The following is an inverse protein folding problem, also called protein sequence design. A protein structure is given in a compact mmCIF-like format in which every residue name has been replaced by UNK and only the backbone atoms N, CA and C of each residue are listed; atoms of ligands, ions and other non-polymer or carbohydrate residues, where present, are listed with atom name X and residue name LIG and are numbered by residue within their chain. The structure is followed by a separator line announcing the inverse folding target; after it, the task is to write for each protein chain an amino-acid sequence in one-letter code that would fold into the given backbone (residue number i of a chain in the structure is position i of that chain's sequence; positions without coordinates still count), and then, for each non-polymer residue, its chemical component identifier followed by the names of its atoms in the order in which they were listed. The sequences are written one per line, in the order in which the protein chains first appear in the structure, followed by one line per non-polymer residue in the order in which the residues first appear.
data_IF_204692657376
#
_entry.id   IF_204692657376
#
_cell.length_a   1.000
_cell.length_b   1.000
_cell.length_c   1.000
_cell.angle_alpha   90.00
_cell.angle_beta   90.00
_cell.angle_gamma   90.00
#
_symmetry.space_group_name_H-M   'P 1'
#
loop_
_entity.id
_entity.type
_entity.pdbx_description
1 polymer ?
#
# COMPACT_ATOMS: atom_id res chain seq x y z
N UNK A 1 -8.81 1.49 18.07
CA UNK A 1 -7.59 1.61 17.37
C UNK A 1 -6.35 2.21 18.24
N UNK A 2 -5.52 1.14 17.93
CA UNK A 2 -4.12 1.41 18.49
C UNK A 2 -3.78 3.31 18.04
N UNK A 3 -2.75 3.67 19.27
CA UNK A 3 -2.11 4.85 19.29
C UNK A 3 -1.26 4.70 17.46
N UNK A 4 -1.16 5.87 16.86
CA UNK A 4 -0.61 6.01 15.24
C UNK A 4 0.64 5.78 16.02
N UNK A 5 1.48 4.54 15.43
CA UNK A 5 2.47 4.05 15.38
C UNK A 5 3.59 5.21 15.46
N UNK A 6 4.45 5.27 16.09
CA UNK A 6 5.53 6.03 15.27
C UNK A 6 5.81 6.02 13.46
N UNK A 7 5.79 6.72 13.56
CA UNK A 7 6.40 7.13 12.19
C UNK A 7 7.64 6.38 11.01
N UNK A 8 7.32 5.15 10.50
CA UNK A 8 8.37 4.32 9.78
C UNK A 8 9.00 4.67 8.72
N UNK A 9 10.14 5.40 8.79
CA UNK A 9 10.95 6.32 7.54
C UNK A 9 11.03 5.13 6.51
N UNK A 10 10.76 3.83 6.47
CA UNK A 10 11.28 2.99 5.58
C UNK A 10 10.33 2.40 4.42
N UNK A 11 11.17 2.20 3.63
CA UNK A 11 10.31 1.90 2.34
C UNK A 11 11.13 1.49 1.18
N UNK A 12 10.22 1.28 0.24
CA UNK A 12 11.27 0.22 -1.42
C UNK A 12 9.89 0.14 -2.20
N UNK A 13 10.40 0.41 -3.17
CA UNK A 13 9.53 0.00 -4.44
C UNK A 13 10.55 -1.34 -5.14
N UNK A 14 9.80 -1.93 -5.84
CA UNK A 14 10.23 -3.64 -6.31
C UNK A 14 9.27 -3.57 -7.63
N UNK A 15 10.62 -3.09 -8.34
CA UNK A 15 9.98 -3.49 -9.84
C UNK A 15 11.02 -4.37 -10.58
N UNK A 16 10.12 -5.47 -11.01
CA UNK A 16 10.90 -6.57 -11.65
C UNK A 16 11.59 -7.61 -10.22
N UNK A 17 13.10 -7.61 -10.26
CA UNK A 17 14.09 -8.15 -9.39
C UNK A 17 15.15 -7.06 -8.89
N UNK A 18 14.54 -5.97 -9.11
CA UNK A 18 14.95 -4.73 -8.37
C UNK A 18 14.32 -3.61 -6.89
N UNK A 19 14.96 -3.96 -5.91
CA UNK A 19 14.62 -3.71 -4.76
C UNK A 19 15.33 -2.20 -4.65
N UNK A 20 14.23 -0.88 -5.21
CA UNK A 20 14.54 0.59 -4.92
C UNK A 20 14.51 0.92 -3.37
N UNK A 21 15.76 0.87 -2.32
CA UNK A 21 15.35 0.98 -1.08
C UNK A 21 15.09 2.17 -0.63
N UNK A 22 14.35 3.00 0.11
CA UNK A 22 14.61 4.46 0.50
C UNK A 22 15.35 4.59 1.23
N UNK A 23 16.43 5.03 1.21
CA UNK A 23 17.47 5.51 2.18
C UNK A 23 17.95 7.26 2.28
N UNK A 24 17.15 7.93 2.16
CA UNK A 24 17.10 9.10 2.08
C UNK A 24 16.83 9.69 4.25
N UNK A 25 16.37 8.92 4.85
CA UNK A 25 16.51 9.04 6.21
C UNK A 25 17.13 7.90 6.92
N UNK A 26 18.26 8.06 8.15
CA UNK A 26 19.11 7.58 8.19
C UNK A 26 18.63 6.49 9.04
N UNK A 27 17.92 6.59 9.76
CA UNK A 27 17.46 5.72 10.78
C UNK A 27 16.15 4.41 9.72
N UNK A 28 16.19 4.82 8.09
CA UNK A 28 15.38 3.72 7.49
C UNK A 28 15.62 2.83 7.47
N UNK A 29 15.17 1.60 7.63
CA UNK A 29 15.80 -0.14 7.77
C UNK A 29 15.70 -0.59 5.93
N UNK A 30 16.34 -1.01 5.32
CA UNK A 30 16.78 -1.97 4.40
C UNK A 30 15.87 -3.04 4.33
N UNK A 31 14.50 -3.20 3.92
CA UNK A 31 14.09 -4.45 4.09
C UNK A 31 14.10 -5.52 3.00
N UNK A 32 15.48 -5.08 2.08
CA UNK A 32 15.75 -6.08 1.21
C UNK A 32 16.63 -6.97 1.56
N UNK A 33 17.41 -6.60 2.71
CA UNK A 33 18.61 -7.62 3.25
C UNK A 33 17.66 -8.66 3.74
N UNK A 34 16.96 -8.67 4.48
CA UNK A 34 16.30 -10.01 5.43
C UNK A 34 15.54 -10.48 4.36
N UNK A 35 14.97 -10.56 2.98
CA UNK A 35 14.50 -10.94 1.84
C UNK A 35 15.66 -11.47 1.13
N UNK A 36 16.93 -11.08 1.09
CA UNK A 36 18.13 -11.59 0.64
C UNK A 36 18.88 -12.68 1.20
N UNK A 37 18.61 -12.85 2.81
CA UNK A 37 19.03 -13.72 3.67
C UNK A 37 17.90 -15.20 3.42
N UNK A 38 16.93 -14.65 3.35
CA UNK A 38 16.36 -15.98 3.51
C UNK A 38 16.12 -16.44 2.12
N UNK A 39 16.35 -15.93 0.89
CA UNK A 39 16.84 -16.72 -0.35
C UNK A 39 17.62 -17.01 -0.42
N UNK A 40 18.86 -17.31 0.04
CA UNK A 40 20.09 -17.70 0.21
C UNK A 40 19.74 -18.75 1.18
N UNK A 41 19.36 -18.82 2.51
CA UNK A 41 19.20 -19.90 3.28
C UNK A 41 18.59 -21.41 2.88
N UNK A 42 17.08 -20.40 2.26
CA UNK A 42 15.97 -21.18 1.99
C UNK A 42 15.72 -21.23 0.50
N UNK A 43 16.72 -21.47 -0.32
CA UNK A 43 17.06 -21.48 -1.48
C UNK A 43 15.69 -22.39 -2.38
N UNK A 44 15.70 -24.13 -1.93
CA UNK A 44 14.71 -24.62 -2.17
C UNK A 44 13.34 -24.47 -1.78
N UNK A 45 13.33 -24.16 -0.82
CA UNK A 45 11.81 -23.03 -0.58
C UNK A 45 11.22 -22.27 -1.29
N UNK A 46 12.43 -21.43 -2.04
CA UNK A 46 12.03 -20.05 -2.43
C UNK A 46 12.20 -20.85 -3.93
N UNK A 47 12.69 -21.62 -4.47
CA UNK A 47 12.54 -22.52 -5.98
C UNK A 47 11.28 -23.13 -5.86
N UNK A 48 10.73 -23.87 -4.76
CA UNK A 48 9.38 -24.68 -5.07
C UNK A 48 7.95 -23.33 -4.90
N UNK A 49 8.25 -22.19 -4.21
CA UNK A 49 7.22 -21.07 -4.27
C UNK A 49 7.91 -20.40 -6.14
N UNK A 50 8.50 -20.10 -6.43
CA UNK A 50 9.00 -19.49 -7.65
C UNK A 50 8.21 -20.17 -8.53
N UNK A 51 8.30 -21.84 -8.47
CA UNK A 51 7.64 -22.51 -9.52
C UNK A 51 6.17 -22.38 -9.96
N UNK A 52 5.90 -22.33 -8.24
CA UNK A 52 4.48 -22.19 -8.23
C UNK A 52 3.63 -20.84 -8.80
N UNK A 53 4.87 -20.23 -8.58
CA UNK A 53 4.09 -18.51 -9.27
C UNK A 53 4.46 -18.22 -10.71
N UNK A 54 5.24 -19.38 -11.20
CA UNK A 54 5.31 -19.07 -13.01
C UNK A 54 4.44 -20.50 -13.29
N UNK A 55 4.48 -21.12 -12.54
CA UNK A 55 2.90 -21.98 -13.23
C UNK A 55 1.85 -21.36 -13.12
N UNK A 56 1.34 -20.10 -12.55
CA UNK A 56 0.01 -19.67 -12.27
C UNK A 56 -0.61 -20.32 -11.24
N UNK A 57 -1.67 -19.82 -10.82
CA UNK A 57 -2.59 -20.60 -10.12
C UNK A 57 -3.64 -21.63 -10.83
N UNK A 58 -3.56 -21.63 -12.00
CA UNK A 58 -4.70 -22.39 -12.84
C UNK A 58 -4.11 -23.77 -13.04
N UNK A 59 -3.19 -24.39 -12.95
CA UNK A 59 -2.34 -25.91 -12.98
C UNK A 59 -2.96 -26.65 -11.79
N UNK A 60 -3.72 -26.16 -10.55
CA UNK A 60 -4.29 -26.65 -9.92
C UNK A 60 -4.82 -28.31 -10.19
N UNK A 61 -5.86 -28.24 -11.45
CA UNK A 61 -6.56 -29.41 -11.86
C UNK A 61 -6.35 -30.20 -13.21
N UNK A 62 -5.17 -29.59 -13.72
CA UNK A 62 -4.80 -30.33 -14.84
C UNK A 62 -3.79 -31.01 -14.97
N UNK A 63 -2.78 -31.13 -14.16
CA UNK A 63 -1.62 -31.80 -13.85
C UNK A 63 -1.73 -33.11 -13.42
N UNK A 64 -2.55 -34.03 -14.33
CA UNK A 64 -1.95 -35.52 -14.43
C UNK A 64 -1.45 -35.58 -16.06
N UNK A 65 -1.73 -34.91 -16.96
CA UNK A 65 -1.13 -35.10 -17.88
C UNK A 65 -0.55 -33.76 -18.80
N UNK A 66 0.67 -33.46 -18.89
CA UNK A 66 1.63 -33.57 -20.38
C UNK A 66 3.10 -33.43 -19.81
N UNK A 67 3.51 -34.00 -19.97
CA UNK A 67 4.93 -33.91 -20.66
C UNK A 67 5.20 -32.80 -21.57
N UNK A 68 6.05 -31.81 -21.22
CA UNK A 68 7.14 -30.92 -22.04
C UNK A 68 8.30 -30.65 -21.51
N UNK A 69 9.00 -31.43 -22.18
CA UNK A 69 10.64 -31.62 -22.35
C UNK A 69 11.04 -30.09 -22.39
N UNK A 70 11.22 -29.61 -21.60
CA UNK A 70 12.44 -28.52 -21.29
C UNK A 70 13.52 -27.86 -20.22
N UNK A 71 14.41 -28.92 -19.90
CA UNK A 71 15.42 -29.24 -18.94
C UNK A 71 16.26 -28.06 -18.35
N UNK A 72 15.33 -26.47 -18.83
CA UNK A 72 16.31 -25.18 -17.85
C UNK A 72 15.55 -25.47 -16.78
N UNK A 73 16.34 -25.61 -15.87
CA UNK A 73 16.11 -25.38 -14.24
C UNK A 73 15.88 -24.12 -13.89
N UNK A 74 14.63 -23.88 -13.72
CA UNK A 74 14.04 -22.54 -13.35
C UNK A 74 14.84 -21.62 -12.37
N UNK A 75 15.75 -20.83 -12.67
CA UNK A 75 16.52 -20.05 -12.07
C UNK A 75 15.71 -19.06 -11.08
N UNK A 76 15.75 -18.56 -9.78
CA UNK A 76 15.45 -18.03 -8.98
C UNK A 76 15.45 -16.28 -9.84
N UNK A 77 14.87 -15.17 -9.51
CA UNK A 77 15.12 -14.02 -10.19
C UNK A 77 16.48 -13.45 -9.74
N UNK A 78 17.36 -12.65 -10.01
CA UNK A 78 18.46 -11.97 -9.62
C UNK A 78 18.07 -11.27 -8.46
N UNK A 79 17.36 -10.84 -8.04
CA UNK A 79 17.37 -9.86 -6.83
C UNK A 79 18.37 -8.69 -6.87
N UNK A 80 18.13 -7.74 -6.83
CA UNK A 80 19.31 -6.24 -6.50
C UNK A 80 18.70 -5.33 -5.51
N UNK A 81 19.38 -5.00 -4.66
CA UNK A 81 19.14 -3.24 -4.31
C UNK A 81 19.97 -2.47 -5.01
N UNK A 82 19.46 -1.16 -4.99
CA UNK A 82 19.80 0.04 -5.37
C UNK A 82 19.49 0.91 -4.31
N UNK A 83 19.81 2.42 -4.71
CA UNK A 83 19.27 3.33 -3.59
C UNK A 83 18.21 3.92 -4.45
N UNK A 84 16.98 4.26 -3.95
CA UNK A 84 15.71 5.10 -4.75
C UNK A 84 16.37 6.44 -4.95
N UNK A 85 17.10 6.86 -4.18
CA UNK A 85 17.36 8.37 -4.38
C UNK A 85 18.31 8.47 -5.37
N UNK A 86 18.99 8.12 -5.84
CA UNK A 86 20.13 7.71 -7.07
C UNK A 86 20.02 6.63 -8.45
N UNK A 87 17.88 6.61 -8.59
CA UNK A 87 18.03 5.14 -9.55
C UNK A 87 16.81 5.98 -10.04
N UNK A 88 16.88 5.82 -11.48
CA UNK A 88 16.05 6.92 -12.11
C UNK A 88 15.14 5.58 -13.07
N UNK A 89 14.23 5.90 -13.14
CA UNK A 89 13.21 4.99 -14.46
C UNK A 89 14.32 4.41 -15.15
N UNK A 90 14.64 5.28 -15.81
CA UNK A 90 15.20 4.50 -17.18
C UNK A 90 16.48 3.92 -16.82
N UNK A 91 17.19 3.75 -15.56
CA UNK A 91 17.39 2.92 -14.81
C UNK A 91 17.10 1.46 -14.13
N UNK A 92 16.01 1.79 -14.59
CA UNK A 92 15.18 0.62 -14.38
C UNK A 92 14.31 -0.72 -15.62
N UNK A 93 14.52 -1.82 -15.87
CA UNK A 93 13.90 -2.55 -16.70
C UNK A 93 12.27 -2.85 -16.43
N UNK A 94 11.51 -2.78 -16.91
CA UNK A 94 9.87 -2.83 -16.76
C UNK A 94 9.00 -2.85 -18.20
N UNK A 95 7.86 -3.46 -17.67
CA UNK A 95 6.85 -3.99 -18.35
C UNK A 95 5.57 -3.25 -18.40
N UNK A 96 5.05 -2.41 -19.26
CA UNK A 96 4.38 -1.72 -19.25
C UNK A 96 2.57 -2.57 -19.13
N UNK A 97 1.82 -2.01 -18.00
CA UNK A 97 0.92 -2.85 -17.62
C UNK A 97 0.90 -3.59 -16.34
N UNK A 98 2.29 -3.88 -16.26
CA UNK A 98 2.57 -5.18 -15.12
C UNK A 98 2.62 -4.37 -13.68
N UNK A 99 2.06 -5.09 -12.85
CA UNK A 99 1.74 -4.47 -11.50
C UNK A 99 3.61 -4.50 -10.56
N UNK A 100 3.55 -3.45 -9.91
CA UNK A 100 5.04 -3.16 -9.18
C UNK A 100 4.49 -3.35 -7.37
N UNK A 101 5.31 -3.30 -6.55
CA UNK A 101 5.10 -3.07 -5.32
C UNK A 101 5.86 -1.98 -4.77
N UNK A 102 4.52 -1.34 -4.02
CA UNK A 102 5.56 0.21 -3.11
C UNK A 102 5.02 -0.33 -1.86
N UNK A 103 6.13 -0.54 -0.93
CA UNK A 103 5.80 -0.72 0.56
C UNK A 103 6.68 0.74 1.46
N UNK A 104 5.53 0.95 2.34
CA UNK A 104 5.83 2.13 3.24
C UNK A 104 5.08 2.02 4.48
N UNK A 105 5.43 2.64 5.70
CA UNK A 105 5.14 2.75 6.93
C UNK A 105 5.30 1.30 7.56
N UNK A 106 6.27 0.35 7.27
CA UNK A 106 6.28 -0.63 8.29
C UNK A 106 6.00 -1.95 7.16
N UNK A 107 4.54 -1.60 6.84
CA UNK A 107 3.77 -3.00 6.39
C UNK A 107 2.92 -2.49 5.40
N UNK A 108 2.70 -1.40 5.01
CA UNK A 108 1.70 -0.75 4.05
C UNK A 108 2.05 -0.93 2.40
N UNK A 109 1.49 -1.57 1.74
CA UNK A 109 1.77 -2.08 1.00
C UNK A 109 0.74 -1.28 -0.63
N UNK A 110 1.14 -1.05 -1.66
CA UNK A 110 0.42 -0.43 -2.47
C UNK A 110 1.06 -0.97 -3.91
N UNK A 111 0.42 -1.46 -4.50
CA UNK A 111 0.27 -1.44 -5.92
C UNK A 111 0.65 -0.53 -7.28
N UNK A 112 1.66 -0.70 -7.86
CA UNK A 112 2.07 0.57 -8.53
C UNK A 112 2.33 -0.42 -10.00
N UNK A 113 1.78 0.88 -11.27
CA UNK A 113 1.63 0.30 -12.23
C UNK A 113 1.99 1.26 -13.43
N UNK A 114 3.24 0.98 -13.72
CA UNK A 114 3.39 1.94 -15.08
C UNK A 114 2.81 1.59 -16.07
N UNK A 115 1.53 2.75 -16.77
CA UNK A 115 0.56 2.63 -17.18
C UNK A 115 1.00 2.86 -18.65
N UNK A 116 1.58 3.73 -19.33
CA UNK A 116 1.86 4.41 -20.45
C UNK A 116 3.27 4.70 -20.65
N UNK A 117 3.87 4.86 -21.87
CA UNK A 117 5.13 5.62 -21.96
C UNK A 117 5.40 6.09 -23.42
N UNK A 118 5.55 7.29 -23.45
CA UNK A 118 5.73 7.80 -24.70
C UNK A 118 6.93 9.14 -24.75
N UNK A 119 7.27 9.36 -25.63
CA UNK A 119 7.81 10.60 -26.23
C UNK A 119 7.81 11.70 -25.86
N UNK A 120 8.10 12.92 -25.30
CA UNK A 120 8.43 14.23 -25.12
C UNK A 120 7.47 15.09 -26.39
N UNK A 121 6.40 15.40 -26.43
CA UNK A 121 5.34 16.45 -27.17
C UNK A 121 6.23 17.45 -27.57
N UNK A 122 5.33 18.47 -28.26
CA UNK A 122 5.77 20.02 -27.79
C UNK A 122 5.01 20.04 -27.15
N UNK A 123 3.49 19.99 -27.24
CA UNK A 123 2.63 20.73 -26.19
C UNK A 123 2.66 20.42 -24.77
N UNK A 124 3.64 19.24 -24.39
CA UNK A 124 4.15 18.99 -23.23
C UNK A 124 4.88 20.06 -22.51
N UNK A 125 4.76 20.10 -20.78
CA UNK A 125 5.29 21.10 -19.97
C UNK A 125 7.23 20.83 -20.55
N UNK A 126 7.90 21.58 -21.36
CA UNK A 126 9.07 21.19 -21.41
C UNK A 126 10.17 21.25 -20.24
N UNK A 127 9.10 22.04 -18.56
CA UNK A 127 10.65 22.10 -18.10
C UNK A 127 10.76 20.86 -16.99
N UNK A 128 12.03 20.44 -16.48
CA UNK A 128 11.92 19.01 -15.93
C UNK A 128 11.48 19.73 -14.60
N UNK A 129 11.32 20.88 -14.08
CA UNK A 129 11.15 21.14 -12.74
C UNK A 129 9.52 21.03 -12.45
N UNK A 130 9.37 21.64 -13.47
CA UNK A 130 7.35 20.90 -13.49
C UNK A 130 7.35 19.49 -13.07
N UNK A 131 7.91 18.71 -12.97
CA UNK A 131 7.75 17.34 -13.09
C UNK A 131 8.00 16.95 -11.50
N UNK A 132 7.14 16.01 -10.64
CA UNK A 132 5.93 15.03 -11.17
C UNK A 132 4.73 15.89 -11.32
N UNK A 133 4.18 15.55 -12.93
CA UNK A 133 3.00 16.10 -13.17
C UNK A 133 1.67 15.33 -12.23
N UNK A 134 0.76 15.88 -11.37
CA UNK A 134 -0.65 15.37 -11.10
C UNK A 134 -1.43 15.21 -12.23
N UNK A 135 -1.61 13.72 -13.08
CA UNK A 135 -3.12 14.17 -14.16
C UNK A 135 -3.98 13.45 -13.59
N UNK A 136 -3.86 13.28 -12.67
CA UNK A 136 -5.46 12.49 -11.82
C UNK A 136 -4.86 12.78 -10.46
N UNK A 137 -6.35 13.28 -9.69
CA UNK A 137 -6.42 13.18 -8.23
C UNK A 137 -7.81 12.74 -7.97
N UNK A 138 -7.98 11.72 -7.37
CA UNK A 138 -9.44 11.27 -6.80
C UNK A 138 -9.80 12.08 -5.86
N UNK A 139 -10.98 12.29 -6.20
CA UNK A 139 -11.75 13.16 -5.23
C UNK A 139 -11.96 13.01 -3.60
N UNK A 140 -11.58 13.34 -2.98
CA UNK A 140 -11.85 13.05 -1.53
C UNK A 140 -13.04 12.89 -1.57
N UNK A 141 -13.89 11.90 -1.16
CA UNK A 141 -15.14 11.29 -0.47
C UNK A 141 -14.81 11.70 1.18
N UNK A 142 -15.55 12.33 2.00
CA UNK A 142 -15.45 12.36 3.23
C UNK A 142 -16.71 11.63 3.59
N UNK A 143 -16.38 10.64 4.55
CA UNK A 143 -17.50 9.97 5.00
C UNK A 143 -18.36 11.09 6.02
N UNK A 144 -19.70 11.35 5.60
CA UNK A 144 -21.04 12.26 5.82
C UNK A 144 -20.77 11.86 7.69
N UNK A 145 -21.30 12.59 8.26
CA UNK A 145 -22.20 12.14 9.69
C UNK A 145 -23.22 10.92 9.54
N UNK A 146 -23.44 10.14 10.46
CA UNK A 146 -24.68 9.16 10.26
C UNK A 146 -25.87 9.73 10.63
N UNK A 147 -26.04 10.70 11.94
CA UNK A 147 -27.48 10.62 11.88
C UNK A 147 -27.39 12.48 10.99
N UNK A 148 -26.76 13.19 10.87
CA UNK A 148 -27.33 14.33 10.16
C UNK A 148 -27.45 14.04 8.46
N UNK A 149 -26.30 13.50 8.28
CA UNK A 149 -26.42 13.23 6.63
C UNK A 149 -25.88 14.36 6.26
N UNK A 150 -25.21 15.57 6.79
CA UNK A 150 -24.72 16.92 6.01
C UNK A 150 -23.46 17.03 6.55
N UNK A 151 -22.74 17.12 7.70
CA UNK A 151 -21.57 17.57 7.85
C UNK A 151 -20.63 16.24 7.75
N UNK A 152 -19.31 16.48 7.66
CA UNK A 152 -18.79 15.24 7.83
C UNK A 152 -18.05 14.32 9.24
N UNK A 153 -17.98 13.76 8.93
CA UNK A 153 -17.76 12.53 10.28
C UNK A 153 -16.26 13.20 10.61
N UNK A 154 -16.30 13.12 12.31
CA UNK A 154 -14.96 13.95 12.45
C UNK A 154 -14.50 12.31 13.92
N UNK A 155 -15.75 12.10 14.43
CA UNK A 155 -15.46 11.21 15.17
C UNK A 155 -16.45 9.74 15.28
N UNK A 156 -16.09 8.16 15.30
CA UNK A 156 -16.82 7.14 15.20
C UNK A 156 -17.19 6.82 16.59
N UNK A 157 -17.79 6.10 17.13
CA UNK A 157 -18.36 5.67 18.34
C UNK A 157 -18.61 3.60 17.79
N UNK A 158 -18.16 2.67 18.70
CA UNK A 158 -18.33 1.58 18.71
C UNK A 158 -18.76 1.25 20.16
N UNK A 159 -19.56 0.04 19.95
CA UNK A 159 -20.73 -0.64 21.30
C UNK A 159 -21.41 0.41 21.64
N UNK A 160 -21.53 1.72 20.93
CA UNK A 160 -22.68 2.70 21.13
C UNK A 160 -23.93 2.26 21.37
N UNK A 161 -24.74 2.15 22.64
CA UNK A 161 -25.91 1.53 22.99
C UNK A 161 -27.05 2.34 22.37
N UNK A 162 -26.49 3.96 22.33
CA UNK A 162 -27.79 4.88 21.34
C UNK A 162 -27.50 5.51 20.03
N UNK A 163 -26.48 4.51 19.59
CA UNK A 163 -26.04 4.91 18.79
C UNK A 163 -26.65 4.24 17.50
N UNK A 164 -27.06 4.95 16.40
CA UNK A 164 -28.19 4.09 15.33
C UNK A 164 -27.42 2.89 14.45
N UNK A 165 -25.96 3.00 14.23
CA UNK A 165 -25.06 1.79 13.58
C UNK A 165 -23.85 1.74 14.50
N UNK A 166 -23.54 0.54 14.56
CA UNK A 166 -22.11 -0.38 14.85
C UNK A 166 -21.34 -0.11 14.25
N UNK A 167 -19.74 -0.02 13.81
CA UNK A 167 -19.80 1.30 14.31
C UNK A 167 -20.82 2.69 13.70
N UNK A 168 -20.32 3.59 14.36
CA UNK A 168 -21.03 4.70 14.25
C UNK A 168 -20.56 6.04 13.82
N UNK A 169 -20.86 6.82 13.13
CA UNK A 169 -20.12 8.16 12.96
C UNK A 169 -20.65 9.23 13.33
N UNK A 170 -20.00 10.29 13.92
CA UNK A 170 -20.57 11.96 13.83
C UNK A 170 -19.98 12.55 13.56
N UNK A 171 -20.38 13.85 13.13
CA UNK A 171 -19.75 15.12 13.22
C UNK A 171 -19.79 15.71 14.83
N UNK A 172 -18.83 16.71 14.78
CA UNK A 172 -18.71 17.31 16.99
C UNK A 172 -19.73 17.41 17.25
N UNK A 173 -20.66 18.53 16.27
CA UNK A 173 -22.36 18.39 17.22
C UNK A 173 -23.12 17.34 17.49
N UNK A 174 -23.20 16.57 16.46
CA UNK A 174 -24.23 15.31 16.78
C UNK A 174 -23.75 14.41 18.10
N UNK A 175 -22.22 13.96 17.49
CA UNK A 175 -21.75 13.93 18.82
C UNK A 175 -22.17 14.17 19.81
N UNK A 176 -21.90 15.85 20.47
CA UNK A 176 -21.68 16.37 21.54
C UNK A 176 -23.31 16.31 22.05
N UNK A 177 -24.35 16.50 21.25
CA UNK A 177 -25.86 16.44 21.12
C UNK A 177 -26.63 15.01 21.80
N UNK A 178 -26.02 13.64 21.69
CA UNK A 178 -26.02 12.97 21.90
C UNK A 178 -25.30 12.11 23.20
N UNK A 179 -24.25 12.49 23.46
CA UNK A 179 -23.21 12.16 24.49
C UNK A 179 -23.60 13.16 25.82
N UNK A 180 -23.98 14.40 25.16
CA UNK A 180 -23.64 15.38 26.41
C UNK A 180 -24.37 16.19 27.54
N UNK A 181 -24.64 16.52 28.29
CA UNK A 181 -25.87 17.59 28.47
C UNK A 181 -25.10 18.23 30.03
N UNK A 182 -25.14 19.61 29.85
CA UNK A 182 -24.57 20.23 30.44
C UNK A 182 -22.51 20.72 30.80
N UNK A 183 -22.35 19.87 29.37
CA UNK A 183 -20.68 19.33 29.63
C UNK A 183 -20.47 18.05 30.25
N UNK A 184 -21.71 17.48 30.73
CA UNK A 184 -21.20 15.93 31.48
C UNK A 184 -21.58 15.00 29.97
N UNK A 185 -20.49 14.19 30.34
CA UNK A 185 -21.06 12.83 29.68
C UNK A 185 -22.18 12.13 30.42
N UNK A 186 -23.38 12.20 29.52
CA UNK A 186 -24.71 11.04 30.07
C UNK A 186 -24.38 9.82 30.40
N UNK A 187 -23.44 8.86 29.53
CA UNK A 187 -22.94 7.28 29.19
C UNK A 187 -21.18 7.45 28.79
N UNK A 188 -20.54 5.96 29.40
CA UNK A 188 -19.73 6.24 28.58
C UNK A 188 -19.30 4.17 28.70
N UNK A 189 -20.09 3.91 28.71
CA UNK A 189 -20.20 2.28 28.09
C UNK A 189 -19.55 1.97 26.44
N UNK A 190 -19.11 2.90 25.76
CA UNK A 190 -18.41 2.94 24.26
C UNK A 190 -17.54 2.68 24.26
N UNK A 191 -16.46 2.90 23.61
CA UNK A 191 -15.63 3.07 22.95
C UNK A 191 -15.82 4.69 22.40
N UNK A 192 -14.88 5.91 22.13
CA UNK A 192 -14.83 6.91 21.02
C UNK A 192 -13.44 7.13 20.39
N UNK A 193 -13.61 7.30 19.01
CA UNK A 193 -12.03 7.73 18.54
C UNK A 193 -12.31 8.58 17.61
N UNK A 194 -11.03 9.31 16.91
CA UNK A 194 -11.10 10.56 16.56
C UNK A 194 -10.96 10.13 14.67
N UNK A 195 -11.98 10.64 13.66
CA UNK A 195 -11.95 9.89 12.79
C UNK A 195 -11.21 10.80 11.50
N UNK A 196 -10.36 10.42 11.48
CA UNK A 196 -9.39 10.70 10.07
C UNK A 196 -9.75 10.25 9.05
N UNK A 197 -10.44 11.49 7.60
CA UNK A 197 -10.68 10.88 6.71
C UNK A 197 -9.21 10.98 5.68
N UNK A 198 -8.96 9.33 5.57
CA UNK A 198 -7.63 8.92 4.32
C UNK A 198 -8.27 9.44 2.98
#
# INVERSE_FOLDING_TARGET
MKKVGQYDPSGYFLVEDVFCNDTREPSAIDYSKPIFKWLEHCRNDALEKWEFIVAGEQQQHQKQKAFLDNNEKLQLPRFKAVHMQKTRFCDLGFRLGAGYLYCHQGDCKHLIVIRDMRLIHPEDVQSRASYPLITFQSKLRFRKCSICKIYKATKVTVDDKWALENPCYFCDLCYYMLHYANGSLLYSDFSVYDYLHE
#
